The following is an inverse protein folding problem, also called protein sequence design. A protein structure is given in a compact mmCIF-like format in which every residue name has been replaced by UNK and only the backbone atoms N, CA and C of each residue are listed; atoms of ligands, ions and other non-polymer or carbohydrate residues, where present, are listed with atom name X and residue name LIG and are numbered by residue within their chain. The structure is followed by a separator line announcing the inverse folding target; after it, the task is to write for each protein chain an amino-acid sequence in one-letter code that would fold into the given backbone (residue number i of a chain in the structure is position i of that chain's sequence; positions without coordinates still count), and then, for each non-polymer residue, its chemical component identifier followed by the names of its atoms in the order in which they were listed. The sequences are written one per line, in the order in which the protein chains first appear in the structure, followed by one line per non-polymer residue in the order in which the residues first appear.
data_IF_589730979421
#
_entry.id   IF_589730979421
#
_cell.length_a   1.000
_cell.length_b   1.000
_cell.length_c   1.000
_cell.angle_alpha   90.00
_cell.angle_beta   90.00
_cell.angle_gamma   90.00
#
_symmetry.space_group_name_H-M   'P 1'
#
loop_
_entity.id
_entity.type
_entity.pdbx_description
1 polymer ?
#
# COMPACT_ATOMS: atom_id res chain seq x y z
N UNK A 1 3.62 -3.61 19.87
CA UNK A 1 4.72 -2.88 18.65
C UNK A 1 3.82 -3.87 17.75
N UNK A 2 3.86 -5.71 17.22
CA UNK A 2 3.58 -5.93 16.23
C UNK A 2 1.63 -5.74 16.22
N UNK A 3 1.42 -6.12 17.35
CA UNK A 3 0.06 -5.61 17.02
C UNK A 3 -0.71 -3.97 16.55
N UNK A 4 0.06 -3.27 16.81
CA UNK A 4 -0.24 -1.95 16.22
C UNK A 4 0.33 -2.17 14.17
N UNK A 5 1.54 -2.55 14.26
CA UNK A 5 2.07 -2.89 13.29
C UNK A 5 1.03 -3.95 12.33
N UNK A 6 0.17 -4.72 12.58
CA UNK A 6 -0.44 -5.62 12.00
C UNK A 6 -2.33 -5.02 12.11
N UNK A 7 -2.39 -4.32 13.10
CA UNK A 7 -3.66 -3.37 12.76
C UNK A 7 -3.12 -2.08 11.66
N UNK A 8 -2.00 -1.72 11.77
CA UNK A 8 -1.56 -0.63 10.28
C UNK A 8 -2.15 -1.40 8.81
N UNK A 9 -0.99 -2.47 8.69
CA UNK A 9 -1.88 -3.40 7.65
C UNK A 9 -3.28 -3.77 7.10
N UNK A 10 -3.57 -3.99 8.56
CA UNK A 10 -5.25 -4.41 8.58
C UNK A 10 -6.07 -3.05 8.07
N UNK A 11 -6.08 -2.00 8.63
CA UNK A 11 -6.29 -0.65 8.15
C UNK A 11 -5.65 -0.50 6.37
N UNK A 12 -4.93 -1.01 6.04
CA UNK A 12 -4.20 -0.10 4.47
C UNK A 12 -4.87 -1.02 3.43
N UNK A 13 -5.06 -2.49 4.30
CA UNK A 13 -6.15 -3.56 3.47
C UNK A 13 -7.49 -3.10 3.12
N UNK A 14 -8.38 -2.49 3.88
CA UNK A 14 -9.59 -2.09 3.98
C UNK A 14 -9.65 -1.12 2.97
N UNK A 15 -8.85 0.27 3.41
CA UNK A 15 -8.49 1.34 2.42
C UNK A 15 -8.23 1.09 0.80
N UNK A 16 -7.63 -0.49 0.70
CA UNK A 16 -7.77 -0.67 -0.48
C UNK A 16 -8.23 -1.41 -0.97
N UNK A 17 -9.13 -2.05 -0.28
CA UNK A 17 -10.50 -2.58 -0.92
C UNK A 17 -11.66 -1.57 -1.14
N UNK A 18 -11.71 -0.53 -0.52
CA UNK A 18 -12.72 0.51 -0.77
C UNK A 18 -12.27 1.21 -2.02
N UNK A 19 -10.84 1.90 -2.33
CA UNK A 19 -10.39 2.12 -3.53
C UNK A 19 -10.95 1.29 -4.79
N UNK A 20 -10.32 -0.65 -4.73
CA UNK A 20 -10.90 -1.07 -5.95
C UNK A 20 -12.43 -0.98 -6.08
N UNK A 21 -12.94 -1.27 -4.82
CA UNK A 21 -14.61 -1.12 -4.97
C UNK A 21 -15.14 0.02 -5.99
N UNK A 22 -14.53 1.72 -5.89
CA UNK A 22 -14.70 2.75 -5.88
C UNK A 22 -14.67 2.57 -7.47
N UNK A 23 -12.91 2.43 -7.95
CA UNK A 23 -12.55 2.25 -9.59
C UNK A 23 -13.41 1.42 -10.03
N UNK A 24 -13.76 0.21 -9.47
CA UNK A 24 -14.81 -0.67 -10.08
C UNK A 24 -16.40 0.47 -10.31
N UNK A 25 -17.22 0.78 -9.55
CA UNK A 25 -18.29 1.42 -9.45
C UNK A 25 -17.50 2.66 -10.58
N UNK A 26 -16.73 3.33 -10.87
CA UNK A 26 -16.16 4.42 -11.51
C UNK A 26 -16.42 3.84 -13.14
N UNK A 27 -15.66 2.89 -13.09
CA UNK A 27 -15.22 2.25 -14.55
C UNK A 27 -16.89 1.69 -15.08
N UNK A 28 -18.14 0.94 -14.29
CA UNK A 28 -19.10 0.47 -14.87
C UNK A 28 -19.58 1.72 -15.19
N UNK A 29 -19.70 3.31 -13.98
CA UNK A 29 -20.22 4.26 -14.71
C UNK A 29 -20.23 5.07 -16.01
N UNK A 30 -18.56 4.81 -16.18
CA UNK A 30 -18.42 5.50 -17.38
C UNK A 30 -18.31 4.80 -18.28
N UNK A 31 -18.38 3.03 -18.54
CA UNK A 31 -19.64 2.45 -19.73
C UNK A 31 -20.14 2.93 -19.74
N UNK A 32 -21.22 2.83 -18.68
CA UNK A 32 -22.43 3.29 -19.19
C UNK A 32 -23.22 4.68 -20.08
N UNK A 33 -22.19 5.79 -19.34
CA UNK A 33 -22.17 6.70 -19.81
C UNK A 33 -21.91 7.08 -21.18
N UNK A 34 -20.95 6.18 -21.46
CA UNK A 34 -20.19 6.14 -23.15
C UNK A 34 -21.17 5.59 -23.42
N UNK A 35 -21.54 4.37 -23.39
CA UNK A 35 -22.78 3.44 -23.86
C UNK A 35 -23.88 4.94 -24.68
N UNK A 36 -24.42 5.93 -23.54
CA UNK A 36 -25.58 6.35 -24.10
C UNK A 36 -25.05 7.85 -24.65
N UNK A 37 -23.94 8.21 -24.66
CA UNK A 37 -22.92 8.98 -25.75
C UNK A 37 -23.59 8.53 -27.19
N UNK A 38 -23.43 7.16 -27.17
CA UNK A 38 -22.92 7.00 -28.66
C UNK A 38 -24.61 6.84 -29.32
N UNK A 39 -25.50 5.94 -28.35
CA UNK A 39 -26.82 6.46 -28.54
C UNK A 39 -27.42 7.56 -29.38
N UNK A 40 -27.00 8.66 -28.44
CA UNK A 40 -27.57 9.83 -28.26
C UNK A 40 -27.07 10.66 -29.60
N UNK A 41 -26.07 10.46 -30.16
CA UNK A 41 -25.48 10.46 -31.46
C UNK A 41 -26.09 10.77 -32.78
N UNK A 42 -26.46 11.93 -33.14
CA UNK A 42 -27.43 12.00 -34.13
C UNK A 42 -26.72 12.25 -35.30
N UNK A 43 -25.06 11.63 -35.02
CA UNK A 43 -24.39 11.71 -36.51
C UNK A 43 -23.78 10.18 -37.04
N UNK A 44 -24.52 9.16 -36.77
CA UNK A 44 -24.53 8.14 -36.15
C UNK A 44 -26.20 7.64 -37.45
N UNK A 45 -26.05 7.11 -38.22
CA UNK A 45 -27.14 7.27 -38.90
C UNK A 45 -27.86 5.56 -39.32
N UNK A 46 -27.07 4.80 -38.93
CA UNK A 46 -27.52 3.62 -39.02
C UNK A 46 -26.97 2.35 -38.39
N UNK A 47 -27.78 1.33 -37.96
CA UNK A 47 -27.73 0.48 -36.89
C UNK A 47 -26.51 -0.31 -37.08
N UNK A 48 -25.43 -0.16 -38.07
CA UNK A 48 -24.70 -0.84 -38.16
C UNK A 48 -23.13 0.04 -37.94
N UNK A 49 -23.27 1.49 -37.92
CA UNK A 49 -22.52 2.12 -37.35
C UNK A 49 -22.51 2.60 -36.05
N UNK A 50 -23.54 2.31 -35.58
CA UNK A 50 -24.07 2.06 -34.10
C UNK A 50 -22.91 1.35 -33.50
N UNK A 51 -23.32 -0.06 -33.87
CA UNK A 51 -22.48 -0.97 -33.56
C UNK A 51 -21.33 -1.41 -33.53
N UNK A 52 -20.75 -0.96 -34.89
CA UNK A 52 -19.49 -0.68 -35.01
C UNK A 52 -18.67 0.70 -33.97
N UNK A 53 -19.27 1.43 -33.87
CA UNK A 53 -19.09 2.46 -32.83
C UNK A 53 -18.96 2.15 -31.35
N UNK A 54 -19.78 1.32 -31.36
CA UNK A 54 -20.29 0.73 -29.64
C UNK A 54 -18.77 -0.20 -29.29
N UNK A 55 -18.37 -1.24 -30.61
CA UNK A 55 -17.57 -2.01 -30.48
C UNK A 55 -16.33 -1.42 -30.31
N UNK A 56 -15.98 -0.13 -31.18
CA UNK A 56 -14.72 0.28 -30.98
C UNK A 56 -14.77 1.27 -29.75
N UNK A 57 -16.00 1.53 -28.92
CA UNK A 57 -15.54 2.24 -27.82
C UNK A 57 -15.58 0.98 -26.55
N UNK A 58 -15.78 -0.23 -26.53
CA UNK A 58 -15.80 -1.50 -25.35
C UNK A 58 -14.33 -1.63 -25.43
N UNK A 59 -13.99 -2.26 -26.93
CA UNK A 59 -12.06 -2.08 -26.65
C UNK A 59 -11.39 -0.98 -26.44
N UNK A 60 -11.99 0.21 -26.47
CA UNK A 60 -11.38 1.38 -25.75
C UNK A 60 -11.17 1.52 -24.62
N UNK A 61 -12.49 1.04 -23.87
CA UNK A 61 -12.44 0.89 -22.39
C UNK A 61 -12.23 0.30 -21.61
N UNK A 62 -11.94 -1.08 -22.71
CA UNK A 62 -11.33 -2.35 -21.70
C UNK A 62 -10.18 -2.20 -21.59
N UNK A 63 -9.41 -1.71 -22.88
CA UNK A 63 -7.45 -1.32 -22.78
C UNK A 63 -7.83 -0.15 -21.45
N UNK A 64 -8.42 1.36 -21.50
CA UNK A 64 -7.93 1.71 -20.27
C UNK A 64 -7.95 0.96 -18.43
N UNK A 65 -9.28 0.19 -18.88
CA UNK A 65 -9.81 -0.25 -17.65
C UNK A 65 -8.99 -1.28 -17.02
N UNK A 66 -7.82 -1.96 -17.84
CA UNK A 66 -6.93 -2.76 -17.55
C UNK A 66 -5.62 -1.76 -17.18
N UNK A 67 -5.23 -0.86 -18.64
CA UNK A 67 -4.29 0.07 -17.64
C UNK A 67 -4.21 1.06 -16.26
N UNK A 68 -5.41 0.88 -15.77
CA UNK A 68 -6.02 1.53 -14.86
C UNK A 68 -5.54 0.75 -13.34
N UNK A 69 -6.11 -0.46 -13.82
CA UNK A 69 -6.03 -1.91 -12.83
C UNK A 69 -4.82 -1.72 -12.04
N UNK A 70 -4.01 -1.73 -13.77
CA UNK A 70 -2.70 -2.69 -13.29
C UNK A 70 -1.71 -1.20 -12.83
N UNK A 71 -2.13 0.08 -12.94
CA UNK A 71 -1.69 1.12 -12.19
C UNK A 71 -2.25 1.10 -10.33
N UNK A 72 -2.91 0.96 -10.33
CA UNK A 72 -3.90 0.67 -8.74
C UNK A 72 -2.77 0.04 -8.17
N UNK A 73 -2.66 -1.45 -8.75
CA UNK A 73 -1.88 -2.59 -8.12
C UNK A 73 -0.70 -2.05 -7.71
N UNK A 74 0.07 -1.34 -8.71
CA UNK A 74 1.49 -1.19 -8.48
C UNK A 74 1.50 0.18 -7.54
N UNK A 75 0.07 0.64 -7.62
CA UNK A 75 0.61 1.39 -5.89
C UNK A 75 -0.11 1.70 -4.78
N UNK A 76 -0.75 0.18 -4.92
CA UNK A 76 -1.27 -0.54 -3.11
C UNK A 76 0.16 -1.09 -3.27
N UNK A 77 0.66 -2.08 -4.35
CA UNK A 77 1.95 -3.14 -3.67
C UNK A 77 2.86 -1.98 -3.08
N UNK A 78 3.41 -0.59 -3.70
CA UNK A 78 4.08 0.57 -3.72
C UNK A 78 3.74 0.93 -2.33
N UNK A 79 2.85 1.00 -1.62
CA UNK A 79 1.85 1.96 -0.31
C UNK A 79 2.50 0.51 1.10
N UNK A 80 2.46 -0.67 0.39
CA UNK A 80 2.69 -2.22 1.51
C UNK A 80 4.12 -1.97 1.39
N UNK A 81 4.99 -1.89 0.58
CA UNK A 81 6.19 -1.76 0.71
C UNK A 81 6.84 -1.02 1.56
N UNK A 82 6.05 0.02 1.17
CA UNK A 82 6.57 1.50 2.32
C UNK A 82 6.39 1.26 3.25
N UNK A 83 4.60 0.58 3.92
CA UNK A 83 4.38 0.60 5.56
C UNK A 83 5.51 -0.29 5.96
N UNK A 84 5.90 -1.75 5.52
CA UNK A 84 6.67 -3.07 5.96
C UNK A 84 8.23 -2.79 5.61
N UNK A 85 8.98 -1.34 5.34
CA UNK A 85 10.04 -0.36 5.13
C UNK A 85 10.13 -0.04 6.71
N UNK A 86 8.88 0.79 6.96
CA UNK A 86 8.96 1.56 8.07
C UNK A 86 8.72 0.21 9.19
N UNK A 87 7.83 -0.38 9.14
CA UNK A 87 7.85 -1.65 10.36
C UNK A 87 9.03 -1.88 10.66
N UNK A 88 10.00 -2.55 9.61
CA UNK A 88 11.30 -3.05 9.70
C UNK A 88 12.46 -2.22 10.33
N UNK A 89 12.04 -0.82 10.13
CA UNK A 89 12.89 0.48 10.53
C UNK A 89 12.69 0.45 11.68
N UNK A 90 11.60 0.75 12.31
CA UNK A 90 11.19 0.93 14.34
C UNK A 90 11.98 -0.90 14.83
N UNK A 91 11.38 -1.70 13.85
CA UNK A 91 12.39 -3.04 14.60
C UNK A 91 13.80 -2.91 14.87
N UNK A 92 14.37 -2.33 13.85
CA UNK A 92 15.96 -2.36 14.28
C UNK A 92 16.18 -1.73 15.00
N UNK A 93 15.51 -0.08 15.54
CA UNK A 93 15.77 0.77 16.11
C UNK A 93 15.44 0.36 17.98
N UNK A 94 14.78 -0.20 17.83
CA UNK A 94 13.89 -1.01 18.66
C UNK A 94 15.58 -1.95 19.39
N UNK A 95 15.47 -2.78 19.12
CA UNK A 95 17.25 -4.01 18.81
C UNK A 95 18.45 -2.78 19.26
N UNK A 96 18.62 -1.97 18.31
CA UNK A 96 19.94 -1.57 18.75
C UNK A 96 19.56 -0.96 19.83
N UNK A 97 18.39 -0.07 20.22
CA UNK A 97 18.58 0.64 21.63
C UNK A 97 18.59 -0.50 22.86
N UNK A 98 17.81 -1.78 22.56
CA UNK A 98 18.41 -2.89 23.80
C UNK A 98 19.80 -3.64 23.46
N UNK A 99 20.28 -3.35 22.79
CA UNK A 99 21.47 -3.85 22.46
C UNK A 99 22.40 -2.75 23.27
N UNK A 100 22.41 -1.46 23.05
CA UNK A 100 22.91 -0.28 23.30
C UNK A 100 22.85 -0.25 24.62
N UNK A 101 21.44 -0.52 25.67
CA UNK A 101 21.12 -0.55 27.02
C UNK A 101 21.94 -2.07 27.94
N UNK A 102 22.29 -2.97 27.15
CA UNK A 102 22.62 -4.45 27.59
C UNK A 102 24.23 -4.05 27.59
N UNK A 103 25.00 -3.19 26.51
CA UNK A 103 25.98 -2.82 26.74
C UNK A 103 26.88 -2.00 28.25
N UNK A 104 25.94 -1.11 27.80
CA UNK A 104 26.39 -0.23 29.21
C UNK A 104 25.97 -0.79 30.79
N UNK A 105 25.13 -1.48 30.49
CA UNK A 105 24.83 -2.27 32.07
C UNK A 105 25.51 -3.45 32.22
N UNK A 106 26.79 -3.88 31.37
CA UNK A 106 27.30 -4.94 31.14
C UNK A 106 29.18 -4.03 31.86
N UNK A 107 28.97 -2.99 31.19
CA UNK A 107 30.04 -2.07 31.36
C UNK A 107 29.72 -1.96 33.09
N UNK A 108 29.17 -0.84 33.17
CA UNK A 108 28.93 -0.74 34.73
C UNK A 108 28.91 -1.52 35.65
N UNK A 109 28.39 -3.16 35.57
CA UNK A 109 28.27 -3.98 36.25
C UNK A 109 30.39 -4.41 36.55
N UNK A 110 30.52 -4.63 35.50
CA UNK A 110 32.45 -4.50 35.42
C UNK A 110 33.10 -3.49 35.80
N UNK A 111 32.51 -2.25 35.98
CA UNK A 111 33.23 -0.69 36.36
C UNK A 111 33.07 -1.43 37.92
N UNK A 112 32.25 -1.79 38.65
CA UNK A 112 31.32 -1.75 39.72
C UNK A 112 32.34 -2.79 40.49
N UNK A 113 32.61 -3.77 39.72
CA UNK A 113 33.28 -5.16 40.06
C UNK A 113 34.81 -5.08 40.34
N UNK A 114 35.80 -3.53 39.50
CA UNK A 114 36.51 -3.37 39.53
C UNK A 114 36.88 -2.57 40.58
N UNK A 115 35.83 -1.61 41.19
CA UNK A 115 36.04 -0.50 41.97
C UNK A 115 36.06 -1.66 43.84
N UNK A 116 35.03 -2.30 43.80
CA UNK A 116 35.30 -3.29 44.71
C UNK A 116 36.24 -4.40 45.06
N UNK A 117 37.27 -4.56 43.91
CA UNK A 117 38.61 -5.21 43.72
C UNK A 117 39.33 -4.49 44.56
N UNK A 118 39.34 -2.92 44.04
CA UNK A 118 40.17 -2.14 44.56
C UNK A 118 40.23 -1.70 46.24
N UNK A 119 38.91 -1.48 46.43
CA UNK A 119 38.42 -1.46 47.96
C UNK A 119 38.86 -2.59 49.00
N UNK A 120 39.29 -3.99 48.62
CA UNK A 120 39.50 -4.99 49.03
C UNK A 120 40.59 -5.15 49.35
N UNK A 121 41.50 -4.57 48.28
CA UNK A 121 43.22 -4.06 48.33
C UNK A 121 43.26 -3.33 50.01
N UNK A 122 43.08 -3.58 51.34
CA UNK A 122 44.06 -2.88 52.44
C UNK A 122 45.12 -3.92 52.97
#
# INVERSE_FOLDING_TARGET
MKEVQEEQKRELRIIQDREVKEMKAQQTKASIESNRSVMNDRKLRNKAERDRRIRELNDYNTKRFIDQRKLQAQRHDKQTQELNKRHTLDEQEIINGIKKEREEFIRKYEEDLLALKRATVI
#
